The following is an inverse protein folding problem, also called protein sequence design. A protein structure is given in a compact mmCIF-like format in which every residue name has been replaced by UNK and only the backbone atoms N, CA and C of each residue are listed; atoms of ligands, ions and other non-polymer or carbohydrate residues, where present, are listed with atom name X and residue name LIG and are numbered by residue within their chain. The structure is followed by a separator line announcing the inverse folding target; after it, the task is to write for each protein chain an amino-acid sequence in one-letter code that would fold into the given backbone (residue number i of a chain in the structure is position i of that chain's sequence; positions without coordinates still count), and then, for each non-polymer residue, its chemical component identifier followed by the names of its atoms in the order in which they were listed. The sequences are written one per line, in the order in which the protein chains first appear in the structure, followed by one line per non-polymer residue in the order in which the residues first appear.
data_IF_643371315161
#
_entry.id   IF_643371315161
#
_cell.length_a   1.000
_cell.length_b   1.000
_cell.length_c   1.000
_cell.angle_alpha   90.00
_cell.angle_beta   90.00
_cell.angle_gamma   90.00
#
_symmetry.space_group_name_H-M   'P 1'
#
loop_
_entity.id
_entity.type
_entity.pdbx_description
1 polymer ?
#
# COMPACT_ATOMS: atom_id res chain seq x y z
N UNK A 1 28.30 23.79 11.11
CA UNK A 1 28.59 22.30 10.64
C UNK A 1 27.53 22.60 9.69
N UNK A 2 26.09 23.13 9.38
CA UNK A 2 25.14 22.64 8.08
C UNK A 2 26.14 24.11 7.03
N UNK A 3 26.70 25.10 7.49
CA UNK A 3 26.84 25.45 6.23
C UNK A 3 28.47 25.75 6.00
N UNK A 4 29.16 24.55 6.32
CA UNK A 4 30.42 23.95 5.90
C UNK A 4 29.79 22.93 4.69
N UNK A 5 28.57 21.76 4.66
CA UNK A 5 28.24 21.28 3.78
C UNK A 5 27.88 21.71 2.67
N UNK A 6 27.31 23.11 2.66
CA UNK A 6 26.83 23.98 1.58
C UNK A 6 28.22 24.43 0.47
N UNK A 7 29.31 24.45 1.30
CA UNK A 7 30.73 24.68 0.62
C UNK A 7 31.06 23.35 -0.39
N UNK A 8 30.78 22.18 0.29
CA UNK A 8 31.19 20.84 -0.02
C UNK A 8 30.53 19.93 -1.11
N UNK A 9 29.11 20.27 -2.03
CA UNK A 9 28.30 19.45 -2.34
C UNK A 9 27.23 20.83 -3.38
N UNK A 10 27.54 21.45 -4.03
CA UNK A 10 26.94 22.80 -4.52
C UNK A 10 26.03 22.56 -5.04
N UNK A 11 26.05 21.03 -5.85
CA UNK A 11 24.57 20.64 -6.89
C UNK A 11 24.60 19.52 -6.60
N UNK A 12 23.26 19.47 -5.67
CA UNK A 12 22.83 18.07 -5.79
C UNK A 12 21.11 18.34 -4.61
N UNK A 13 19.86 17.87 -4.89
CA UNK A 13 18.67 18.46 -3.31
C UNK A 13 19.07 18.37 -2.15
N UNK A 14 20.27 17.61 -1.48
CA UNK A 14 20.75 18.41 -0.40
C UNK A 14 20.95 19.92 -0.13
N UNK A 15 21.58 20.24 -1.18
CA UNK A 15 21.74 21.47 -0.64
C UNK A 15 20.80 22.73 -0.18
N UNK A 16 19.35 22.10 -1.39
CA UNK A 16 17.82 22.57 -0.96
C UNK A 16 17.24 22.48 0.21
N UNK A 17 17.88 20.77 0.56
CA UNK A 17 17.23 20.44 1.75
C UNK A 17 17.70 21.40 3.11
N UNK A 18 18.93 21.18 3.28
CA UNK A 18 19.77 21.87 4.07
C UNK A 18 19.57 23.45 4.16
N UNK A 19 19.35 24.13 2.63
CA UNK A 19 18.91 25.18 2.99
C UNK A 19 17.66 25.87 3.78
N UNK A 20 16.61 25.26 3.81
CA UNK A 20 15.42 25.04 4.23
C UNK A 20 15.19 24.63 5.37
N UNK A 21 16.29 23.52 6.23
CA UNK A 21 16.15 23.21 7.36
C UNK A 21 16.75 24.71 8.09
N UNK A 22 17.84 25.36 7.17
CA UNK A 22 18.84 26.51 7.99
C UNK A 22 17.50 27.83 8.16
N UNK A 23 16.71 28.12 6.86
CA UNK A 23 15.71 28.69 7.15
C UNK A 23 14.70 28.78 8.14
N UNK A 24 14.55 27.47 8.72
CA UNK A 24 13.38 27.09 9.62
C UNK A 24 14.32 27.43 10.98
N UNK A 25 15.64 26.87 10.98
CA UNK A 25 16.13 27.02 12.26
C UNK A 25 16.11 28.41 13.02
N UNK A 26 16.68 29.13 11.57
CA UNK A 26 16.83 30.92 11.79
C UNK A 26 15.14 31.55 11.83
N UNK A 27 14.79 30.99 11.53
CA UNK A 27 13.45 31.59 11.67
C UNK A 27 12.71 31.36 13.69
N UNK A 28 13.14 30.03 13.98
CA UNK A 28 12.89 29.90 15.17
C UNK A 28 13.74 30.41 16.28
N UNK A 29 15.04 30.88 16.02
CA UNK A 29 15.84 32.05 16.90
C UNK A 29 15.51 33.20 16.89
N UNK A 30 14.46 33.46 15.63
CA UNK A 30 14.21 35.19 15.57
C UNK A 30 15.48 35.36 14.68
N UNK A 31 16.31 34.93 14.04
CA UNK A 31 17.73 35.71 13.32
C UNK A 31 16.74 36.15 12.04
N UNK A 32 16.35 36.80 12.10
CA UNK A 32 15.97 37.47 10.26
C UNK A 32 16.43 37.72 9.34
N UNK A 33 17.77 37.89 9.86
CA UNK A 33 19.05 38.06 8.41
C UNK A 33 19.20 36.85 8.19
N UNK A 34 20.00 36.31 8.83
CA UNK A 34 19.97 34.49 8.29
C UNK A 34 18.40 33.99 7.75
N UNK A 35 17.52 33.93 8.15
CA UNK A 35 16.16 33.53 7.97
C UNK A 35 15.87 34.15 6.28
N UNK A 36 16.01 35.64 6.25
CA UNK A 36 15.76 36.09 4.56
C UNK A 36 16.63 35.86 3.92
N UNK A 37 17.75 35.32 3.97
CA UNK A 37 18.71 34.80 3.26
C UNK A 37 18.94 33.71 2.81
N UNK A 38 18.39 32.04 3.61
CA UNK A 38 18.32 31.24 3.19
C UNK A 38 16.90 31.30 2.47
N UNK A 39 15.97 32.05 2.62
CA UNK A 39 14.38 32.12 1.98
C UNK A 39 14.56 32.02 0.56
N UNK A 40 15.35 33.22 0.40
CA UNK A 40 15.83 33.78 -0.87
C UNK A 40 16.88 33.37 -1.75
N UNK A 41 17.42 32.38 -1.21
CA UNK A 41 18.32 31.33 -1.52
C UNK A 41 17.28 30.48 -2.22
N UNK A 42 16.72 29.47 -1.36
CA UNK A 42 15.44 28.56 -2.04
C UNK A 42 14.66 29.24 -2.85
N UNK A 43 14.11 30.12 -2.77
CA UNK A 43 13.09 31.25 -3.90
C UNK A 43 13.59 30.88 -5.45
N UNK A 44 15.10 31.81 -5.10
CA UNK A 44 15.68 32.08 -6.42
C UNK A 44 16.48 30.83 -7.42
N UNK A 45 17.22 30.28 -6.28
CA UNK A 45 17.85 29.11 -6.56
C UNK A 45 17.30 27.55 -7.43
N UNK A 46 15.51 27.42 -6.86
CA UNK A 46 14.95 26.19 -6.99
C UNK A 46 13.74 26.95 -6.66
N UNK A 47 12.94 27.81 -7.74
CA UNK A 47 11.56 28.17 -8.08
C UNK A 47 10.55 27.28 -8.23
N UNK A 48 10.92 25.99 -8.55
CA UNK A 48 9.84 24.69 -8.98
C UNK A 48 9.85 23.92 -8.16
N UNK A 49 10.77 23.82 -6.98
CA UNK A 49 10.57 23.29 -5.69
C UNK A 49 9.86 23.35 -4.46
N UNK A 50 8.68 22.28 -4.04
CA UNK A 50 7.94 22.19 -3.10
C UNK A 50 8.27 23.39 -1.86
N UNK A 51 9.87 23.41 -1.57
CA UNK A 51 10.30 24.19 -0.80
C UNK A 51 9.94 25.75 -1.04
N UNK A 52 10.39 25.79 -2.17
CA UNK A 52 10.35 27.21 -2.52
C UNK A 52 8.66 27.88 -2.77
N UNK A 53 7.67 26.93 -3.40
CA UNK A 53 6.71 27.30 -3.22
C UNK A 53 5.70 27.21 -1.88
N UNK A 54 6.45 26.54 -0.75
CA UNK A 54 5.98 26.60 0.48
C UNK A 54 5.79 28.42 1.37
N UNK A 55 7.10 28.51 0.62
CA UNK A 55 8.10 30.04 1.20
C UNK A 55 7.47 31.21 0.55
N UNK A 56 6.70 30.94 -0.82
CA UNK A 56 6.15 32.07 -1.41
C UNK A 56 4.52 32.42 -1.40
N UNK A 57 4.19 30.79 -1.10
CA UNK A 57 2.47 30.76 -0.48
C UNK A 57 2.48 30.20 0.53
N UNK A 58 2.18 30.99 1.96
CA UNK A 58 2.40 29.53 3.29
C UNK A 58 0.71 29.32 2.80
N UNK A 59 -0.24 28.98 2.23
CA UNK A 59 -1.22 28.51 1.66
C UNK A 59 -0.61 27.19 0.60
N UNK A 60 0.22 27.32 0.27
CA UNK A 60 0.09 25.89 -1.17
C UNK A 60 0.63 24.69 -0.26
N UNK A 61 1.37 24.76 1.02
CA UNK A 61 1.13 23.46 2.22
C UNK A 61 0.01 22.96 2.63
N UNK A 62 -1.14 23.75 2.38
CA UNK A 62 -2.44 23.01 2.93
C UNK A 62 -3.15 22.71 1.59
N UNK A 63 -2.66 23.37 0.54
CA UNK A 63 -3.64 23.04 -1.09
C UNK A 63 -2.47 21.35 -1.39
N UNK A 64 -1.30 21.73 -1.35
CA UNK A 64 -0.38 20.47 -1.58
C UNK A 64 -0.97 19.31 -0.44
N UNK A 65 -1.34 19.74 0.51
CA UNK A 65 -2.13 18.19 2.00
C UNK A 65 -3.24 18.02 1.58
N UNK A 66 -4.26 18.93 1.01
CA UNK A 66 -5.76 19.13 0.67
C UNK A 66 -5.61 17.72 -1.06
N UNK A 67 -4.68 18.30 -1.59
CA UNK A 67 -4.17 17.46 -2.73
C UNK A 67 -3.90 16.17 -3.03
N UNK A 68 -3.26 15.82 -2.16
CA UNK A 68 -3.07 14.50 -1.32
C UNK A 68 -3.61 13.39 -0.74
N UNK A 69 -4.49 14.51 0.08
CA UNK A 69 -5.98 13.77 1.22
C UNK A 69 -6.81 13.36 -0.40
N UNK A 70 -6.84 14.20 -1.40
CA UNK A 70 -7.73 14.60 -2.59
C UNK A 70 -7.47 13.24 -3.33
N UNK A 71 -6.29 12.98 -3.46
CA UNK A 71 -6.02 11.85 -5.17
C UNK A 71 -5.88 10.43 -3.90
N UNK A 72 -5.90 10.36 -2.63
CA UNK A 72 -6.05 9.36 -1.88
C UNK A 72 -7.94 9.04 -1.67
N UNK A 73 -8.05 10.14 -1.71
CA UNK A 73 -9.68 9.95 -1.07
C UNK A 73 -10.64 9.49 -2.70
N UNK A 74 -10.18 10.02 -3.77
CA UNK A 74 -10.71 9.63 -5.18
C UNK A 74 -9.80 8.06 -5.65
N UNK A 75 -8.74 7.90 -5.30
CA UNK A 75 -8.25 6.19 -5.08
C UNK A 75 -9.07 5.20 -4.60
N UNK A 76 -9.55 6.09 -3.38
CA UNK A 76 -10.91 4.75 -2.34
C UNK A 76 -12.05 4.79 -3.59
N UNK A 77 -12.39 6.50 -3.84
CA UNK A 77 -13.73 6.15 -4.62
C UNK A 77 -13.52 5.65 -5.79
N UNK A 78 -12.55 5.58 -6.61
CA UNK A 78 -12.51 4.80 -7.31
C UNK A 78 -12.35 3.42 -7.29
N UNK A 79 -11.51 2.97 -6.35
CA UNK A 79 -11.71 1.20 -6.27
C UNK A 79 -12.97 0.99 -5.79
N UNK A 80 -13.25 1.87 -5.01
CA UNK A 80 -15.20 1.20 -4.31
C UNK A 80 -15.97 0.99 -5.95
N UNK A 81 -15.72 1.95 -6.33
CA UNK A 81 -16.39 1.77 -8.24
C UNK A 81 -16.66 0.66 -8.28
N UNK A 82 -14.99 0.38 -8.72
CA UNK A 82 -14.38 -0.85 -9.23
C UNK A 82 -15.26 -1.86 -8.68
N UNK A 83 -14.84 -2.09 -7.55
CA UNK A 83 -15.08 -3.39 -6.85
C UNK A 83 -17.08 -3.64 -7.11
N UNK A 84 -17.55 -2.63 -6.67
CA UNK A 84 -19.40 -2.60 -7.29
C UNK A 84 -19.41 -2.63 -8.57
N UNK A 85 -18.61 -3.10 -9.53
CA UNK A 85 -19.20 -3.35 -11.09
C UNK A 85 -19.12 -1.43 -11.57
N UNK A 86 -18.94 -0.57 -10.96
CA UNK A 86 -19.14 0.80 -11.55
C UNK A 86 -18.62 0.92 -12.58
N UNK A 87 -17.94 -0.14 -13.62
CA UNK A 87 -16.70 0.38 -14.21
C UNK A 87 -16.49 1.59 -14.81
N UNK A 88 -17.68 2.10 -15.18
CA UNK A 88 -17.73 3.74 -15.83
C UNK A 88 -17.24 4.53 -14.92
N UNK A 89 -17.73 4.81 -13.74
CA UNK A 89 -17.54 5.77 -12.93
C UNK A 89 -16.03 5.35 -12.49
N UNK A 90 -15.56 4.12 -12.56
CA UNK A 90 -13.91 3.65 -12.26
C UNK A 90 -12.89 4.80 -12.93
N UNK A 91 -13.45 4.48 -14.61
CA UNK A 91 -12.84 4.87 -15.84
C UNK A 91 -12.93 6.55 -15.73
N UNK A 92 -13.77 7.21 -15.24
CA UNK A 92 -13.76 8.59 -15.11
C UNK A 92 -13.03 8.92 -13.93
N UNK A 93 -13.25 8.42 -12.77
CA UNK A 93 -11.91 8.69 -11.84
C UNK A 93 -10.86 8.36 -11.53
N UNK A 94 -10.33 7.51 -12.58
CA UNK A 94 -8.83 7.38 -13.13
C UNK A 94 -8.61 8.15 -14.18
N UNK A 95 -9.12 8.67 -14.68
CA UNK A 95 -8.98 9.84 -15.65
C UNK A 95 -8.60 11.15 -14.99
N UNK A 96 -9.78 11.15 -14.41
CA UNK A 96 -9.63 12.59 -13.47
C UNK A 96 -8.15 12.65 -12.63
N UNK A 97 -8.13 11.34 -11.86
CA UNK A 97 -6.35 11.22 -11.07
C UNK A 97 -5.48 11.35 -12.12
N UNK A 98 -4.95 10.90 -13.37
CA UNK A 98 -4.09 10.55 -14.19
C UNK A 98 -3.84 12.16 -14.79
N UNK A 99 -4.85 13.04 -15.17
CA UNK A 99 -4.52 14.24 -15.91
C UNK A 99 -4.42 15.30 -15.16
N UNK A 100 -4.53 15.20 -13.90
CA UNK A 100 -4.87 16.30 -12.41
C UNK A 100 -3.67 16.38 -11.77
N UNK A 101 -3.04 15.14 -11.58
CA UNK A 101 -2.36 14.79 -10.28
C UNK A 101 -0.87 13.96 -10.71
N UNK A 102 0.10 13.79 -10.51
CA UNK A 102 1.37 13.25 -10.46
C UNK A 102 1.79 12.05 -9.79
N UNK A 103 1.18 12.05 -8.28
CA UNK A 103 1.62 10.89 -7.57
C UNK A 103 1.89 10.01 -7.88
N UNK A 104 3.43 9.47 -7.84
CA UNK A 104 4.33 8.66 -8.48
C UNK A 104 4.28 6.98 -8.03
N UNK A 105 2.96 6.66 -7.00
CA UNK A 105 2.78 5.61 -6.15
C UNK A 105 1.28 5.31 -6.75
N UNK A 106 -0.11 6.42 -7.08
CA UNK A 106 -1.12 6.48 -7.12
C UNK A 106 -1.56 6.77 -8.74
N UNK A 107 -1.03 6.96 -8.84
CA UNK A 107 -1.20 7.04 -10.72
C UNK A 107 -1.20 5.90 -11.66
N UNK A 108 0.07 4.99 -11.63
CA UNK A 108 -0.21 3.51 -11.87
C UNK A 108 -0.95 2.67 -11.40
N UNK A 109 -1.21 2.80 -10.28
CA UNK A 109 -2.79 2.06 -10.02
C UNK A 109 -3.88 2.92 -10.44
N UNK A 110 -4.35 3.80 -10.91
CA UNK A 110 -5.59 4.62 -11.41
C UNK A 110 -5.15 3.60 -12.81
N UNK A 111 -4.29 4.07 -13.37
CA UNK A 111 -3.94 3.38 -14.73
C UNK A 111 -4.63 2.44 -14.98
N UNK A 112 -3.93 1.27 -13.84
CA UNK A 112 -4.32 -0.13 -14.10
C UNK A 112 -5.36 -0.43 -13.50
N UNK A 113 -6.34 0.25 -12.46
CA UNK A 113 -8.18 0.02 -12.51
C UNK A 113 -9.17 1.10 -13.83
N UNK A 114 -8.21 1.95 -14.70
CA UNK A 114 -8.94 2.38 -15.75
C UNK A 114 -8.66 0.80 -16.73
N UNK A 115 -7.41 0.35 -17.20
CA UNK A 115 -7.11 -0.41 -18.37
C UNK A 115 -7.60 -2.09 -17.83
N UNK A 116 -8.53 -2.39 -16.50
CA UNK A 116 -9.34 -3.50 -15.99
C UNK A 116 -10.75 -3.24 -16.61
N UNK A 117 -11.11 -1.81 -15.91
CA UNK A 117 -12.13 -1.58 -15.79
C UNK A 117 -12.89 -1.03 -17.71
N UNK A 118 -12.19 -1.32 -18.59
CA UNK A 118 -12.10 -0.53 -19.73
C UNK A 118 -12.64 -1.99 -20.69
N UNK A 119 -11.33 -3.27 -20.27
CA UNK A 119 -11.84 -4.86 -20.18
C UNK A 119 -12.96 -5.06 -19.84
N UNK A 120 -13.68 -4.77 -19.16
CA UNK A 120 -15.29 -4.92 -18.80
C UNK A 120 -16.25 -4.15 -19.56
N UNK A 121 -15.79 -3.00 -20.20
CA UNK A 121 -17.22 -2.18 -20.54
C UNK A 121 -16.81 -2.18 -22.17
N UNK A 122 -15.74 -2.15 -22.75
CA UNK A 122 -15.40 -2.47 -23.90
C UNK A 122 -15.03 -3.75 -24.80
N UNK A 123 -13.76 -4.02 -24.34
CA UNK A 123 -13.02 -5.39 -24.89
C UNK A 123 -11.92 -6.27 -24.07
N UNK A 124 -11.74 -6.84 -23.87
CA UNK A 124 -10.42 -7.70 -23.56
C UNK A 124 -9.15 -7.12 -24.41
N UNK A 125 -9.25 -6.85 -25.75
CA UNK A 125 -8.45 -6.40 -26.82
C UNK A 125 -8.13 -4.54 -26.17
N UNK A 126 -8.69 -3.99 -25.48
CA UNK A 126 -8.59 -2.57 -24.86
C UNK A 126 -7.82 -2.60 -23.90
N UNK A 127 -8.20 -3.75 -22.77
CA UNK A 127 -7.85 -3.91 -21.40
C UNK A 127 -5.73 -4.31 -21.98
N UNK A 128 -6.11 -5.17 -22.88
CA UNK A 128 -4.71 -5.33 -23.02
C UNK A 128 -3.44 -4.41 -23.37
N UNK A 129 -4.38 -3.36 -24.34
CA UNK A 129 -3.32 -1.53 -24.78
C UNK A 129 -3.09 -0.86 -23.96
N UNK A 130 -4.02 -1.02 -23.04
CA UNK A 130 -3.70 -0.06 -21.72
C UNK A 130 -3.02 -0.78 -20.83
N UNK A 131 -2.95 -1.73 -20.50
CA UNK A 131 -2.12 -2.81 -19.60
C UNK A 131 -0.57 -2.50 -19.92
N UNK A 132 -0.36 -2.80 -21.30
CA UNK A 132 1.19 -2.39 -22.16
C UNK A 132 1.08 -0.86 -21.68
N UNK A 133 0.53 -0.43 -22.20
CA UNK A 133 0.32 0.95 -21.96
C UNK A 133 1.46 1.55 -20.37
N UNK A 134 0.38 0.87 -19.47
CA UNK A 134 1.08 1.15 -18.20
C UNK A 134 2.25 0.86 -18.07
N UNK A 135 2.76 -0.25 -18.17
CA UNK A 135 3.73 -0.99 -18.36
C UNK A 135 5.10 -0.30 -18.67
N UNK A 136 4.87 0.53 -20.25
CA UNK A 136 5.50 1.25 -20.78
C UNK A 136 5.87 2.69 -19.98
N UNK A 137 4.81 3.37 -19.60
CA UNK A 137 4.43 4.33 -18.86
C UNK A 137 5.38 4.81 -17.25
N UNK A 138 5.06 3.45 -16.72
CA UNK A 138 5.42 3.06 -15.22
C UNK A 138 5.69 1.57 -15.32
N UNK A 139 7.48 1.97 -15.61
CA UNK A 139 8.02 0.48 -15.51
C UNK A 139 8.64 -0.15 -14.43
N UNK A 140 8.65 0.74 -13.19
CA UNK A 140 9.19 0.30 -12.09
C UNK A 140 7.90 0.13 -11.02
N UNK A 141 6.80 0.63 -11.43
CA UNK A 141 5.77 0.29 -10.63
C UNK A 141 5.50 -0.89 -10.05
N UNK A 142 4.63 -1.38 -9.07
CA UNK A 142 4.49 -2.35 -8.38
C UNK A 142 3.21 -3.25 -9.12
N UNK A 143 2.70 -2.34 -9.64
CA UNK A 143 0.92 -2.48 -10.57
C UNK A 143 1.72 -3.01 -11.99
N UNK A 144 3.02 -2.79 -12.47
CA UNK A 144 3.74 -4.04 -13.54
C UNK A 144 3.63 -4.99 -13.80
N UNK A 145 3.38 -5.71 -12.52
CA UNK A 145 3.29 -7.12 -12.58
C UNK A 145 2.16 -7.90 -12.27
N UNK A 146 1.22 -6.97 -11.80
CA UNK A 146 -0.17 -7.56 -12.33
C UNK A 146 -0.53 -7.59 -13.22
N UNK A 147 -0.06 -6.16 -14.43
CA UNK A 147 -0.29 -6.17 -15.95
C UNK A 147 0.15 -7.19 -16.75
N UNK A 148 1.35 -7.90 -16.01
CA UNK A 148 1.72 -8.93 -16.87
C UNK A 148 1.69 -10.30 -16.75
N UNK A 149 1.11 -10.30 -15.65
CA UNK A 149 -0.28 -11.81 -15.05
C UNK A 149 -1.04 -11.50 -15.81
N UNK A 150 -1.67 -10.62 -16.00
CA UNK A 150 -3.30 -10.23 -17.09
C UNK A 150 -3.11 -10.44 -18.62
N UNK A 151 -1.64 -10.11 -18.89
CA UNK A 151 -1.26 -9.96 -20.14
C UNK A 151 -0.68 -11.40 -20.56
N UNK A 152 -0.85 -12.52 -19.56
CA UNK A 152 0.06 -14.07 -19.79
C UNK A 152 1.43 -13.89 -20.15
N UNK A 153 2.26 -12.53 -19.96
CA UNK A 153 3.76 -12.54 -20.20
C UNK A 153 4.58 -13.56 -18.83
N UNK A 154 4.02 -14.96 -18.97
CA UNK A 154 5.13 -14.73 -18.18
C UNK A 154 6.71 -15.50 -18.47
N UNK A 155 7.59 -14.73 -17.28
CA UNK A 155 9.22 -14.63 -17.32
C UNK A 155 9.14 -16.49 -17.53
N UNK A 156 10.12 -16.91 -18.38
CA UNK A 156 10.79 -18.10 -18.65
C UNK A 156 11.06 -18.51 -17.35
N UNK A 157 11.37 -18.98 -16.56
CA UNK A 157 12.14 -19.73 -15.65
C UNK A 157 11.58 -21.11 -15.19
N UNK A 158 11.78 -22.09 -16.18
CA UNK A 158 12.29 -23.33 -16.33
C UNK A 158 11.56 -24.64 -15.13
N UNK A 159 10.66 -25.30 -15.74
CA UNK A 159 10.41 -26.86 -14.26
C UNK A 159 9.03 -27.27 -15.39
N UNK A 160 9.48 -28.32 -16.02
CA UNK A 160 8.91 -29.41 -16.96
C UNK A 160 7.79 -30.50 -16.03
N UNK A 161 6.74 -30.22 -15.85
CA UNK A 161 5.78 -32.18 -16.67
C UNK A 161 4.98 -31.86 -16.61
N UNK A 162 4.12 -32.68 -17.53
CA UNK A 162 3.03 -32.72 -18.19
C UNK A 162 2.30 -34.22 -17.28
N UNK A 163 1.12 -34.24 -17.82
CA UNK A 163 0.19 -34.56 -17.92
C UNK A 163 0.63 -36.45 -16.97
N UNK A 164 -0.71 -36.60 -16.11
CA UNK A 164 -1.61 -37.86 -16.06
C UNK A 164 -2.69 -38.20 -14.98
N UNK A 165 -3.91 -38.31 -15.59
CA UNK A 165 -4.61 -38.93 -15.07
C UNK A 165 -5.74 -39.58 -13.75
N UNK A 166 -6.53 -38.83 -13.54
CA UNK A 166 -8.09 -39.40 -13.06
C UNK A 166 -7.86 -41.10 -12.32
N UNK A 167 -7.30 -40.47 -11.03
CA UNK A 167 -8.25 -41.13 -9.77
C UNK A 167 -7.45 -41.14 -8.54
N UNK A 168 -8.62 -40.81 -7.78
CA UNK A 168 -8.25 -40.23 -5.83
C UNK A 168 -9.25 -38.98 -5.74
N UNK A 169 -9.93 -38.60 -5.99
CA UNK A 169 -10.94 -37.86 -6.15
C UNK A 169 -11.52 -37.45 -4.25
N UNK A 170 -11.45 -38.40 -3.77
CA UNK A 170 -11.79 -38.08 -1.97
C UNK A 170 -10.52 -38.10 -0.48
N UNK A 171 -8.99 -38.40 -0.84
CA UNK A 171 -8.16 -37.63 -0.20
C UNK A 171 -7.65 -36.29 -0.60
N UNK A 172 -7.70 -36.01 -1.72
CA UNK A 172 -6.85 -35.16 -2.63
C UNK A 172 -7.13 -33.73 -1.91
N UNK A 173 -8.40 -33.53 -1.54
CA UNK A 173 -9.68 -32.39 -1.42
C UNK A 173 -9.11 -31.48 -0.01
N UNK A 174 -8.49 -32.38 0.77
CA UNK A 174 -7.86 -31.50 1.88
C UNK A 174 -6.34 -31.20 2.06
N UNK A 175 -5.76 -32.12 1.04
CA UNK A 175 -4.22 -31.79 1.03
C UNK A 175 -4.06 -30.30 0.35
N UNK A 176 -4.86 -30.41 -0.65
CA UNK A 176 -5.24 -29.30 -1.56
C UNK A 176 -5.79 -28.41 -0.87
N UNK A 177 -6.34 -28.16 0.05
CA UNK A 177 -6.13 -26.69 1.34
C UNK A 177 -5.78 -26.83 1.40
N UNK A 178 -4.74 -27.43 2.18
CA UNK A 178 -3.55 -27.28 2.90
C UNK A 178 -2.37 -27.13 2.57
N UNK A 179 -2.15 -26.54 1.01
CA UNK A 179 -0.73 -26.65 0.61
C UNK A 179 -0.09 -25.35 0.69
N UNK A 180 0.75 -25.17 1.59
CA UNK A 180 1.39 -23.11 1.81
C UNK A 180 2.51 -23.70 1.33
N UNK A 181 3.00 -24.74 0.16
CA UNK A 181 4.72 -24.54 -0.19
C UNK A 181 5.03 -22.92 -0.81
N UNK A 182 3.96 -22.56 -1.67
CA UNK A 182 3.96 -21.23 -2.02
C UNK A 182 4.34 -20.34 -0.96
N UNK A 183 4.11 -19.88 -0.24
CA UNK A 183 4.69 -19.22 0.87
C UNK A 183 5.86 -19.51 1.66
N UNK A 184 6.59 -18.28 1.90
CA UNK A 184 8.12 -18.47 2.36
C UNK A 184 7.86 -17.62 3.57
N UNK A 185 9.15 -18.13 4.66
CA UNK A 185 9.07 -17.54 6.00
C UNK A 185 10.48 -16.86 5.87
N UNK A 186 10.40 -15.40 5.96
CA UNK A 186 11.52 -14.43 5.96
C UNK A 186 11.71 -13.07 7.19
N UNK A 187 11.95 -13.97 7.88
CA UNK A 187 12.52 -12.55 9.47
C UNK A 187 12.74 -11.24 8.78
N UNK A 188 13.66 -11.12 8.06
CA UNK A 188 13.90 -10.10 7.35
C UNK A 188 13.05 -8.93 6.50
N UNK A 189 12.26 -9.61 5.79
CA UNK A 189 11.15 -8.97 5.02
C UNK A 189 10.07 -8.08 6.35
N UNK A 190 9.24 -6.86 5.07
CA UNK A 190 8.56 -6.00 5.77
C UNK A 190 7.43 -6.98 5.97
N UNK A 191 6.68 -6.86 7.09
CA UNK A 191 6.10 -7.74 7.53
C UNK A 191 4.49 -6.72 7.70
N UNK A 192 3.08 -7.28 7.96
CA UNK A 192 2.05 -6.68 7.93
C UNK A 192 1.11 -7.31 8.82
N UNK A 193 0.08 -6.81 9.88
CA UNK A 193 -0.78 -7.44 10.70
C UNK A 193 -1.75 -7.63 9.42
N UNK A 194 -2.50 -9.11 9.88
CA UNK A 194 -3.78 -8.94 8.59
C UNK A 194 -4.88 -9.77 9.59
N UNK A 195 -6.10 -9.10 9.19
CA UNK A 195 -7.45 -9.69 10.46
C UNK A 195 -8.28 -9.90 8.68
N UNK A 196 -8.73 -11.09 8.97
CA UNK A 196 -9.76 -11.16 7.20
C UNK A 196 -10.96 -11.15 8.39
N UNK A 197 -11.81 -10.66 7.97
CA UNK A 197 -13.30 -10.73 8.16
C UNK A 197 -14.25 -11.11 7.52
N UNK A 198 -15.38 -10.97 7.60
CA UNK A 198 -16.67 -11.53 6.91
C UNK A 198 -17.25 -9.74 6.97
N UNK A 199 -17.16 -9.09 5.63
CA UNK A 199 -17.47 -7.57 6.53
C UNK A 199 -19.35 -7.50 6.04
N UNK A 200 -20.05 -9.07 5.70
CA UNK A 200 -22.02 -8.85 5.96
C UNK A 200 -21.86 -8.98 7.62
N UNK A 201 -20.80 -9.63 8.02
CA UNK A 201 -21.21 -9.75 9.37
C UNK A 201 -20.16 -9.01 10.21
N UNK A 202 -19.55 -8.49 10.02
CA UNK A 202 -18.46 -7.10 10.69
C UNK A 202 -18.64 -5.84 9.79
N UNK A 203 -18.91 -4.47 10.91
CA UNK A 203 -18.52 -3.38 10.70
C UNK A 203 -17.25 -3.38 10.81
N UNK A 204 -16.73 -3.28 9.36
CA UNK A 204 -15.24 -2.96 8.99
C UNK A 204 -14.93 -1.50 9.00
N UNK A 205 -15.86 -0.94 9.02
CA UNK A 205 -15.03 0.84 8.91
C UNK A 205 -14.74 1.05 10.95
N UNK A 206 -15.84 0.76 11.34
CA UNK A 206 -16.19 0.35 12.71
C UNK A 206 -14.64 -0.32 13.15
N UNK A 207 -14.81 -1.40 12.81
CA UNK A 207 -12.93 -2.17 13.66
C UNK A 207 -11.83 -1.21 12.97
N UNK A 208 -11.87 -0.63 11.89
CA UNK A 208 -10.75 0.22 11.52
C UNK A 208 -10.58 1.26 12.53
N UNK A 209 -11.32 1.46 12.90
CA UNK A 209 -11.42 3.09 13.77
C UNK A 209 -10.92 2.95 15.36
N UNK A 210 -11.63 1.05 15.32
CA UNK A 210 -11.04 0.92 16.76
C UNK A 210 -9.62 0.03 17.01
N UNK A 211 -9.38 -0.55 16.06
CA UNK A 211 -7.66 -0.62 15.57
C UNK A 211 -7.19 0.58 15.64
N UNK A 212 -7.13 1.89 15.14
CA UNK A 212 -6.58 3.11 14.72
C UNK A 212 -6.73 3.94 16.33
N UNK A 213 -7.75 3.91 16.83
CA UNK A 213 -7.98 4.06 18.79
C UNK A 213 -6.62 3.37 19.50
N UNK A 214 -6.12 1.85 18.96
CA UNK A 214 -5.36 0.93 19.86
C UNK A 214 -3.72 1.28 19.45
N UNK A 215 -3.65 1.65 17.91
CA UNK A 215 -2.97 2.54 17.60
C UNK A 215 -2.15 3.68 18.39
N UNK A 216 -2.73 4.42 18.68
CA UNK A 216 -2.58 5.93 19.10
C UNK A 216 -2.36 5.94 20.76
N UNK A 217 -3.09 4.62 20.99
CA UNK A 217 -2.84 4.59 22.71
C UNK A 217 -1.40 3.62 22.91
N UNK A 218 -0.76 2.52 21.59
CA UNK A 218 -0.11 1.32 22.59
C UNK A 218 1.19 1.89 21.51
N UNK A 219 0.87 2.46 20.14
CA UNK A 219 1.97 2.63 19.31
C UNK A 219 2.32 4.20 18.54
N UNK A 220 2.02 4.75 19.60
CA UNK A 220 1.65 6.38 18.76
C UNK A 220 2.78 6.97 18.50
N UNK A 221 3.87 6.08 18.47
CA UNK A 221 5.55 6.86 17.81
C UNK A 221 5.78 5.91 16.44
N UNK A 222 4.89 4.86 16.38
CA UNK A 222 5.25 3.59 15.07
C UNK A 222 4.28 4.13 13.81
N UNK A 223 3.63 5.61 13.64
CA UNK A 223 2.81 5.66 12.66
C UNK A 223 1.89 4.70 12.00
N UNK A 224 1.43 3.66 12.51
CA UNK A 224 1.17 2.89 11.96
C UNK A 224 -0.14 3.17 11.20
N UNK A 225 -0.59 2.81 9.65
CA UNK A 225 -1.36 3.13 8.83
C UNK A 225 -2.54 1.63 9.24
N UNK A 226 -3.75 2.08 8.93
CA UNK A 226 -4.86 0.93 9.17
C UNK A 226 -5.56 1.10 7.51
N UNK A 227 -5.36 -0.12 7.13
CA UNK A 227 -6.00 0.21 5.34
C UNK A 227 -7.10 -1.33 5.14
N UNK A 228 -7.58 -1.61 4.60
CA UNK A 228 -8.75 -2.53 3.96
C UNK A 228 -8.47 -2.52 2.93
N UNK A 229 -9.14 -3.97 2.35
CA UNK A 229 -9.40 -4.43 0.60
C UNK A 229 -10.19 -5.41 1.00
N UNK A 230 -10.93 -5.63 0.11
CA UNK A 230 -11.55 -6.72 -0.37
C UNK A 230 -10.68 -7.83 -0.91
N UNK A 231 -10.80 -9.46 -0.09
CA UNK A 231 -10.64 -10.24 -0.67
C UNK A 231 -11.94 -10.69 -1.74
N UNK A 232 -12.81 -10.90 -1.69
CA UNK A 232 -13.93 -11.57 -2.31
C UNK A 232 -15.58 -10.57 -2.10
N UNK A 233 -16.09 -10.94 -2.56
CA UNK A 233 -17.51 -10.06 -2.49
C UNK A 233 -18.10 -10.02 -1.12
N UNK A 234 -17.59 -10.55 -0.02
CA UNK A 234 -17.60 -10.98 1.30
C UNK A 234 -16.65 -10.49 1.99
N UNK A 235 -15.08 -11.61 2.31
CA UNK A 235 -14.58 -11.39 2.92
C UNK A 235 -13.50 -10.43 2.50
N UNK A 236 -13.09 -9.66 3.77
CA UNK A 236 -11.81 -8.33 4.06
C UNK A 236 -11.14 -8.54 4.52
N UNK A 237 -9.53 -7.78 4.25
CA UNK A 237 -8.50 -7.91 4.35
C UNK A 237 -8.38 -6.85 5.21
N UNK A 238 -8.31 -6.31 6.76
CA UNK A 238 -7.71 -5.59 7.06
C UNK A 238 -6.16 -5.52 7.55
N UNK A 239 -5.45 -4.92 7.21
CA UNK A 239 -3.61 -4.40 7.52
C UNK A 239 -3.39 -3.58 8.28
N UNK A 240 -2.17 -3.96 8.91
CA UNK A 240 -1.65 -2.47 9.52
C UNK A 240 0.07 -2.86 9.68
N UNK A 241 0.40 -1.54 9.05
CA UNK A 241 1.40 -1.57 8.77
C UNK A 241 2.50 -0.40 8.85
N UNK A 242 3.78 -0.20 8.27
CA UNK A 242 4.81 -1.32 8.23
C UNK A 242 5.45 -1.85 9.16
N UNK A 243 5.77 -2.94 9.44
CA UNK A 243 6.84 -3.55 10.63
C UNK A 243 8.21 -4.17 9.60
N UNK A 244 9.59 -3.59 9.68
CA UNK A 244 10.47 -3.93 9.04
C UNK A 244 11.69 -4.52 10.05
N UNK A 245 11.36 -4.70 11.77
CA UNK A 245 11.62 -6.03 12.16
C UNK A 245 10.46 -7.03 12.85
N UNK A 246 11.04 -8.18 12.77
CA UNK A 246 9.95 -9.32 13.00
C UNK A 246 8.87 -9.27 14.42
N UNK A 247 10.65 -8.95 15.11
CA UNK A 247 10.29 -8.54 16.71
C UNK A 247 8.80 -7.53 16.53
N UNK A 248 8.94 -6.63 16.26
CA UNK A 248 7.80 -5.91 16.36
C UNK A 248 6.64 -5.70 15.81
N UNK A 249 6.27 -6.74 14.50
CA UNK A 249 5.25 -7.27 14.19
C UNK A 249 4.72 -8.29 14.92
N UNK A 250 5.47 -9.08 15.49
CA UNK A 250 5.18 -10.64 16.79
C UNK A 250 4.31 -9.46 17.87
N UNK A 251 5.41 -8.54 18.25
CA UNK A 251 4.79 -7.89 19.32
C UNK A 251 3.63 -6.50 19.19
N UNK A 252 3.03 -6.49 17.96
CA UNK A 252 2.11 -5.89 17.63
C UNK A 252 0.82 -7.16 17.34
N UNK A 253 1.11 -8.18 16.79
CA UNK A 253 0.36 -9.42 17.14
C UNK A 253 -0.63 -9.78 18.24
N UNK A 254 0.74 -10.25 19.27
CA UNK A 254 0.58 -10.31 20.61
C UNK A 254 -0.22 -9.35 21.34
N UNK A 255 0.21 -8.39 21.12
CA UNK A 255 -0.50 -6.67 21.86
C UNK A 255 -2.27 -6.41 21.38
N UNK A 256 -2.46 -6.95 20.12
CA UNK A 256 -4.15 -7.13 19.87
C UNK A 256 -4.59 -7.88 19.45
N UNK A 257 -4.23 -9.07 19.37
CA UNK A 257 -4.43 -10.69 19.36
C UNK A 257 -6.26 -11.11 20.14
N UNK A 258 -5.91 -10.68 21.43
CA UNK A 258 -7.09 -10.98 21.68
C UNK A 258 -7.74 -9.45 22.60
N UNK A 259 -7.48 -8.49 22.44
CA UNK A 259 -8.25 -6.64 22.94
C UNK A 259 -9.71 -6.65 22.50
N UNK A 260 -10.30 -7.29 23.66
CA UNK A 260 -11.75 -7.11 23.64
C UNK A 260 -12.62 -5.89 23.14
N UNK A 261 -12.15 -5.03 22.69
CA UNK A 261 -12.70 -3.71 22.36
C UNK A 261 -12.22 -3.87 20.95
N UNK A 262 -11.38 -4.49 19.98
CA UNK A 262 -11.34 -4.50 18.88
C UNK A 262 -12.04 -5.75 18.25
N UNK A 263 -12.42 -6.27 18.77
CA UNK A 263 -13.41 -7.44 18.55
C UNK A 263 -14.49 -7.49 19.12
N UNK A 264 -15.27 -6.64 19.40
CA UNK A 264 -16.33 -6.27 20.20
C UNK A 264 -17.31 -6.74 18.79
N UNK A 265 -18.06 -7.70 19.31
CA UNK A 265 -19.30 -7.65 18.04
C UNK A 265 -18.88 -8.75 17.09
N UNK A 266 -17.38 -9.22 16.94
CA UNK A 266 -17.26 -10.23 16.09
C UNK A 266 -16.94 -11.89 17.51
N UNK A 267 -17.98 -12.50 16.41
CA UNK A 267 -17.48 -13.87 17.32
C UNK A 267 -16.55 -14.54 17.17
N UNK A 268 -16.40 -15.78 18.29
CA UNK A 268 -14.97 -16.33 18.36
C UNK A 268 -15.05 -17.34 16.99
N UNK A 269 -13.77 -17.42 16.49
CA UNK A 269 -13.52 -17.86 14.84
C UNK A 269 -14.65 -17.33 13.40
N UNK A 270 -14.78 -16.47 13.71
CA UNK A 270 -15.55 -15.63 12.62
C UNK A 270 -14.33 -14.92 11.68
N UNK A 271 -13.35 -14.76 12.42
CA UNK A 271 -12.54 -14.05 11.54
C UNK A 271 -11.19 -14.77 11.94
N UNK A 272 -9.70 -14.71 10.79
CA UNK A 272 -8.91 -15.02 10.76
C UNK A 272 -7.80 -13.43 11.08
N UNK A 273 -6.56 -14.02 11.42
CA UNK A 273 -5.33 -13.44 12.06
C UNK A 273 -4.12 -13.69 12.07
N UNK A 274 -3.23 -13.11 11.13
CA UNK A 274 -2.37 -13.35 10.99
C UNK A 274 -1.02 -12.44 10.74
N UNK A 275 0.21 -12.68 10.67
CA UNK A 275 1.46 -12.02 10.24
C UNK A 275 1.72 -12.17 8.58
N UNK A 276 1.91 -11.46 7.35
CA UNK A 276 2.16 -11.78 6.03
C UNK A 276 2.88 -10.20 5.67
N UNK A 277 4.15 -11.39 5.17
CA UNK A 277 5.00 -10.81 4.51
C UNK A 277 5.00 -10.01 3.65
N UNK A 278 5.62 -9.24 3.00
CA UNK A 278 5.14 -8.31 1.71
C UNK A 278 5.87 -9.14 0.64
N UNK A 279 6.38 -10.69 0.61
CA UNK A 279 6.67 -11.19 -0.35
C UNK A 279 5.76 -12.84 -0.50
N UNK A 280 4.97 -12.66 0.90
CA UNK A 280 3.92 -13.38 0.49
C UNK A 280 2.54 -12.74 0.33
N UNK A 281 2.34 -11.51 0.18
CA UNK A 281 1.19 -11.05 0.27
C UNK A 281 0.48 -10.63 -1.17
N UNK A 282 0.80 -10.89 -1.96
CA UNK A 282 1.01 -10.97 -3.69
C UNK A 282 -0.12 -12.42 -3.75
N UNK A 283 1.04 -13.67 -3.09
CA UNK A 283 0.45 -14.98 -3.80
C UNK A 283 -0.71 -15.11 -2.81
N UNK A 284 -0.68 -14.64 -1.36
CA UNK A 284 -2.30 -14.99 -0.28
C UNK A 284 -3.09 -13.68 -1.28
N UNK A 285 -3.08 -12.61 -1.60
CA UNK A 285 -4.24 -11.99 -2.02
C UNK A 285 -4.84 -12.61 -3.38
N UNK A 286 -4.08 -13.17 -4.34
CA UNK A 286 -4.51 -14.15 -5.50
C UNK A 286 -5.28 -15.59 -4.96
N UNK A 287 -4.54 -16.53 -4.25
CA UNK A 287 -5.46 -17.76 -4.03
C UNK A 287 -6.35 -17.46 -3.07
N UNK A 288 -6.18 -16.81 -2.08
CA UNK A 288 -7.27 -15.96 -0.77
C UNK A 288 -7.59 -17.65 0.01
N UNK A 289 -6.67 -18.38 0.47
CA UNK A 289 -6.94 -19.41 0.79
C UNK A 289 -6.02 -19.17 2.30
N UNK A 290 -7.24 -18.52 3.39
CA UNK A 290 -6.72 -18.04 4.32
C UNK A 290 -6.21 -19.45 5.49
N UNK A 291 -6.80 -20.23 5.02
CA UNK A 291 -6.71 -21.57 6.00
C UNK A 291 -5.43 -21.85 5.80
N UNK A 292 -4.94 -22.29 4.24
CA UNK A 292 -3.21 -22.56 4.30
C UNK A 292 -2.65 -21.30 4.11
N UNK A 293 -2.52 -20.21 4.54
CA UNK A 293 -1.80 -19.22 5.28
C UNK A 293 -1.80 -19.56 6.21
N UNK A 294 -3.14 -19.73 7.71
CA UNK A 294 -2.97 -19.81 9.12
C UNK A 294 -1.91 -20.64 9.68
N UNK A 295 -2.14 -22.24 8.44
CA UNK A 295 -1.52 -23.30 9.04
C UNK A 295 0.26 -22.41 8.62
N UNK A 296 0.47 -21.86 7.83
CA UNK A 296 2.02 -21.48 7.14
C UNK A 296 2.30 -20.35 8.43
N UNK A 297 1.35 -19.83 8.63
CA UNK A 297 1.77 -18.37 10.12
C UNK A 297 1.95 -19.32 11.19
N UNK A 298 1.41 -19.97 11.72
CA UNK A 298 1.08 -20.93 12.90
C UNK A 298 2.66 -21.84 13.13
N UNK A 299 2.89 -22.40 11.70
CA UNK A 299 3.94 -23.21 11.90
C UNK A 299 5.31 -22.46 12.02
N UNK A 300 5.37 -21.44 11.57
CA UNK A 300 6.65 -20.56 10.79
C UNK A 300 6.48 -19.62 11.69
N UNK A 301 6.02 -18.75 12.60
CA UNK A 301 5.78 -17.66 13.13
C UNK A 301 5.62 -17.89 15.02
N UNK A 302 4.89 -18.99 15.17
CA UNK A 302 4.60 -19.41 16.32
C UNK A 302 5.10 -20.55 16.73
N UNK A 303 5.55 -21.29 16.09
CA UNK A 303 5.97 -23.00 16.58
C UNK A 303 5.08 -23.98 16.87
N UNK A 304 3.81 -23.41 16.12
CA UNK A 304 2.59 -24.35 16.38
C UNK A 304 2.24 -25.58 15.36
#
# INVERSE_FOLDING_TARGET
LFTALLNRFPENDHALRTSYHLYRIYRDQGDSVNMQLYKDLIINGYPDSDYAKILIDPTYNAQLLAAQNRVQSLYEETYLAFERGQYRTAILYSNEAISNYQDATLIPRFAFLKAVSLGKTMSTDTMKVELKQLINDYPQSEVVEYARLILGEEEATGGTAALSKEDERVSDSLKKTMDFSMYKFNPQATHFYALIVNGNEVNVYGTKVRITDFNTRNYSTENLQVNSVLLDDTWQMITISSFNELSKALKYFNGIRDDSYIFSGMREGSYDQFLISAENYPGFFKEKNTAAYQQFFKKNYLGE
#
